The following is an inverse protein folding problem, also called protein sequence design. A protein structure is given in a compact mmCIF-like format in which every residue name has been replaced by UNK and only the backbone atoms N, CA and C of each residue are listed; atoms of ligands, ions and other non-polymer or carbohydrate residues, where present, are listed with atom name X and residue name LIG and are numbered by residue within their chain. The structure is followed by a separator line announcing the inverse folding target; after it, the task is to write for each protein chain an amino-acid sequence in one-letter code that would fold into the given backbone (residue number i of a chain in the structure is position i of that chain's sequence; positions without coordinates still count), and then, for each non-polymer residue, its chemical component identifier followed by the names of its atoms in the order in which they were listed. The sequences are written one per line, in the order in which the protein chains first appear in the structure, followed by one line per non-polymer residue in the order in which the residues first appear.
data_IF_737206747312
#
_entry.id   IF_737206747312
#
_cell.length_a   1.000
_cell.length_b   1.000
_cell.length_c   1.000
_cell.angle_alpha   90.00
_cell.angle_beta   90.00
_cell.angle_gamma   90.00
#
_symmetry.space_group_name_H-M   'P 1'
#
loop_
_entity.id
_entity.type
_entity.pdbx_description
1 polymer ?
#
# COMPACT_ATOMS: atom_id res chain seq x y z
N UNK A 1 -10.20 26.22 9.63
CA UNK A 1 -9.20 26.81 9.29
C UNK A 1 -7.68 26.67 9.71
N UNK A 2 -7.25 26.86 11.28
CA UNK A 2 -6.26 26.42 11.59
C UNK A 2 -5.65 25.49 11.99
N UNK A 3 -6.35 24.37 11.71
CA UNK A 3 -5.45 22.70 11.87
C UNK A 3 -4.76 22.79 10.70
N UNK A 4 -5.70 22.95 9.36
CA UNK A 4 -4.69 23.06 8.04
C UNK A 4 -3.98 23.68 8.13
N UNK A 5 -3.37 25.57 8.56
CA UNK A 5 -2.52 26.20 9.10
C UNK A 5 -1.41 25.45 9.69
N UNK A 6 -1.81 25.11 10.72
CA UNK A 6 -1.07 24.15 11.56
C UNK A 6 -0.43 22.89 10.68
N UNK A 7 -1.19 22.03 9.96
CA UNK A 7 -0.74 21.16 9.07
C UNK A 7 0.18 21.40 8.51
N UNK A 8 0.08 22.75 7.69
CA UNK A 8 1.10 23.25 6.17
C UNK A 8 2.40 23.77 7.06
N UNK A 9 2.46 24.18 8.32
CA UNK A 9 3.57 24.83 8.82
C UNK A 9 4.06 23.75 9.42
N UNK A 10 4.00 22.44 9.98
CA UNK A 10 4.80 21.22 10.57
C UNK A 10 5.02 20.53 8.74
N UNK A 11 4.39 20.78 7.55
CA UNK A 11 5.05 20.13 6.85
C UNK A 11 6.33 21.12 5.84
N UNK A 12 6.27 22.23 6.54
CA UNK A 12 7.48 23.09 6.26
C UNK A 12 8.69 22.74 7.36
N UNK A 13 8.33 22.49 7.94
CA UNK A 13 9.79 21.99 8.64
C UNK A 13 10.02 19.99 8.99
N UNK A 14 8.76 19.22 8.65
CA UNK A 14 9.14 17.73 8.62
C UNK A 14 9.07 16.84 7.09
N UNK A 15 8.84 17.79 6.03
CA UNK A 15 8.63 17.24 4.75
C UNK A 15 7.85 15.92 4.54
N UNK A 16 7.54 15.75 5.47
CA UNK A 16 6.16 14.51 5.20
C UNK A 16 5.62 14.19 6.77
N UNK A 17 4.21 13.94 6.37
CA UNK A 17 3.28 13.78 7.98
C UNK A 17 2.92 12.28 7.74
N UNK A 18 2.59 11.52 8.63
CA UNK A 18 1.76 10.84 9.00
C UNK A 18 0.33 10.77 9.67
N UNK A 19 -0.49 9.72 8.78
CA UNK A 19 -2.22 10.54 9.61
C UNK A 19 -2.13 8.51 9.87
N UNK A 20 -2.94 8.36 10.69
CA UNK A 20 -3.91 7.23 10.88
C UNK A 20 -5.01 7.35 10.89
N UNK A 21 -5.63 6.76 10.07
CA UNK A 21 -7.13 6.67 9.54
C UNK A 21 -7.58 5.68 10.40
N UNK A 22 -8.50 5.45 10.97
CA UNK A 22 -9.31 4.35 11.91
C UNK A 22 -10.90 4.40 11.73
N UNK A 23 -11.63 3.08 12.25
CA UNK A 23 -13.13 3.18 12.32
C UNK A 23 -13.47 2.28 13.44
N UNK A 24 -14.51 3.07 14.01
CA UNK A 24 -15.05 1.89 15.17
C UNK A 24 -16.55 1.72 14.51
N UNK A 25 -16.98 0.44 14.53
CA UNK A 25 -18.64 0.45 14.22
C UNK A 25 -18.95 0.13 15.64
N UNK A 26 -19.81 0.69 15.03
CA UNK A 26 -21.14 0.32 16.16
C UNK A 26 -22.99 0.33 16.13
N UNK A 27 -23.18 0.08 16.90
CA UNK A 27 -24.83 0.31 16.44
C UNK A 27 -25.99 0.79 17.81
N UNK A 28 -27.35 0.72 17.51
CA UNK A 28 -28.22 1.32 17.89
C UNK A 28 -27.74 0.53 19.52
N UNK A 29 -27.54 -0.53 19.93
CA UNK A 29 -27.03 -1.12 21.18
C UNK A 29 -25.83 -0.24 21.89
N UNK A 30 -24.97 -0.46 20.98
CA UNK A 30 -23.28 0.43 21.94
C UNK A 30 -23.48 1.63 21.09
N UNK A 31 -24.35 2.75 20.35
CA UNK A 31 -24.09 4.03 20.14
C UNK A 31 -24.04 4.76 21.77
N UNK A 32 -24.45 4.37 22.80
CA UNK A 32 -23.92 4.93 23.77
C UNK A 32 -22.85 5.02 24.61
N UNK A 33 -22.25 4.28 24.35
CA UNK A 33 -20.60 3.67 24.82
C UNK A 33 -19.24 3.89 24.14
N UNK A 34 -19.86 3.98 22.72
CA UNK A 34 -18.50 4.13 21.75
C UNK A 34 -17.75 5.73 21.93
N UNK A 35 -18.44 6.53 22.18
CA UNK A 35 -17.39 7.49 22.86
C UNK A 35 -16.38 7.34 23.58
N UNK A 36 -16.58 6.43 24.64
CA UNK A 36 -15.95 6.15 25.88
C UNK A 36 -14.59 5.19 25.43
N UNK A 37 -14.93 4.50 24.73
CA UNK A 37 -14.34 3.25 24.20
C UNK A 37 -13.46 4.15 23.23
N UNK A 38 -13.78 5.24 22.21
CA UNK A 38 -13.04 5.99 21.45
C UNK A 38 -11.96 6.72 22.20
N UNK A 39 -12.62 7.39 23.35
CA UNK A 39 -11.41 8.20 23.87
C UNK A 39 -10.35 6.86 24.86
N UNK A 40 -10.75 5.79 25.42
CA UNK A 40 -9.60 4.88 25.41
C UNK A 40 -8.86 4.95 25.00
N UNK A 41 -9.30 4.27 23.19
CA UNK A 41 -8.76 4.36 22.34
C UNK A 41 -6.85 5.35 21.87
N UNK A 42 -7.98 6.82 21.91
CA UNK A 42 -7.27 7.73 21.72
C UNK A 42 -6.43 8.26 23.21
N UNK A 43 -6.73 7.67 24.20
CA UNK A 43 -5.39 7.64 25.01
C UNK A 43 -4.23 6.97 24.76
N UNK A 44 -4.44 5.68 24.21
CA UNK A 44 -3.44 4.92 23.39
C UNK A 44 -2.22 5.60 22.58
N UNK A 45 -2.99 6.41 22.10
CA UNK A 45 -2.02 6.65 20.88
C UNK A 45 -1.64 8.16 21.08
N UNK A 46 -0.22 8.18 20.71
CA UNK A 46 1.03 9.09 20.05
C UNK A 46 1.12 9.88 19.17
N UNK A 47 -0.51 10.52 18.63
CA UNK A 47 -0.68 11.61 17.76
C UNK A 47 -0.22 12.85 18.40
N UNK A 48 0.45 14.34 17.00
CA UNK A 48 0.16 15.63 17.51
C UNK A 48 -1.26 15.84 17.77
N UNK A 49 -0.95 16.58 19.25
CA UNK A 49 -1.99 17.16 20.16
C UNK A 49 -2.55 17.65 19.61
N UNK A 50 -4.06 17.88 19.23
CA UNK A 50 -5.43 18.79 18.46
C UNK A 50 -4.97 18.55 16.44
N UNK A 51 -4.22 17.41 16.35
CA UNK A 51 -4.70 17.10 14.99
C UNK A 51 -5.26 15.73 14.88
N UNK A 52 -6.45 15.86 15.35
CA UNK A 52 -7.37 14.72 15.15
C UNK A 52 -8.54 15.40 14.60
N UNK A 53 -9.73 14.52 13.74
CA UNK A 53 -10.42 14.65 13.04
C UNK A 53 -11.69 13.65 13.53
N UNK A 54 -12.53 13.51 13.17
CA UNK A 54 -13.59 12.61 13.67
C UNK A 54 -14.58 12.93 12.67
N UNK A 55 -15.47 11.99 12.09
CA UNK A 55 -16.95 12.31 11.12
C UNK A 55 -17.69 10.98 11.35
N UNK A 56 -18.68 10.66 12.24
CA UNK A 56 -19.67 9.46 11.96
C UNK A 56 -20.33 9.71 10.22
N UNK A 57 -20.70 8.85 10.06
CA UNK A 57 -21.21 7.79 9.01
C UNK A 57 -21.98 7.08 8.86
N UNK A 58 -23.01 6.57 7.76
CA UNK A 58 -23.52 4.76 8.56
C UNK A 58 -22.23 4.10 7.24
N UNK A 59 -22.30 2.91 8.32
CA UNK A 59 -21.63 2.13 7.24
C UNK A 59 -21.32 1.86 5.71
N UNK A 60 -22.10 1.68 5.08
CA UNK A 60 -22.76 2.03 3.43
C UNK A 60 -21.74 3.53 3.04
N UNK A 61 -22.47 4.35 3.38
CA UNK A 61 -21.28 5.53 3.74
C UNK A 61 -19.90 5.50 3.51
N UNK A 62 -19.26 4.32 4.22
CA UNK A 62 -18.04 4.56 4.98
C UNK A 62 -17.66 3.92 3.86
N UNK A 63 -18.20 2.61 3.39
CA UNK A 63 -17.35 1.65 2.60
C UNK A 63 -17.73 2.47 1.43
N UNK A 64 -18.30 2.85 0.84
CA UNK A 64 -18.53 3.92 -0.24
C UNK A 64 -17.87 5.49 -0.40
N UNK A 65 -16.63 5.43 0.59
CA UNK A 65 -15.76 6.66 0.78
C UNK A 65 -15.12 7.35 -0.07
N UNK A 66 -14.73 6.16 -1.28
CA UNK A 66 -13.47 6.31 -2.29
C UNK A 66 -14.38 6.59 -3.23
N UNK A 67 -15.52 6.12 -2.94
CA UNK A 67 -16.82 6.71 -4.61
C UNK A 67 -16.13 6.39 -5.91
N UNK A 68 -16.72 7.55 -6.96
CA UNK A 68 -16.47 6.92 -8.06
C UNK A 68 -15.20 8.36 -8.56
N UNK A 69 -13.76 7.40 -8.55
CA UNK A 69 -12.58 8.30 -8.75
C UNK A 69 -12.50 8.76 -10.35
N UNK A 70 -13.33 7.80 -11.15
CA UNK A 70 -13.12 7.87 -13.07
C UNK A 70 -14.10 8.90 -13.00
N UNK A 71 -14.80 10.20 -12.18
CA UNK A 71 -15.61 10.71 -12.90
C UNK A 71 -14.61 12.01 -14.09
N UNK A 72 -14.89 11.69 -15.26
CA UNK A 72 -14.01 11.97 -16.27
C UNK A 72 -14.67 13.52 -16.54
N UNK A 73 -13.62 14.77 -15.39
CA UNK A 73 -13.82 15.99 -15.26
C UNK A 73 -12.98 16.37 -16.38
N UNK A 74 -12.29 15.66 -16.95
CA UNK A 74 -11.04 16.67 -17.87
C UNK A 74 -10.83 15.15 -19.56
N UNK A 75 -12.16 14.46 -19.79
CA UNK A 75 -12.51 13.86 -21.15
C UNK A 75 -11.37 13.05 -21.29
N UNK A 76 -10.23 12.73 -20.66
CA UNK A 76 -9.29 11.64 -21.01
C UNK A 76 -9.25 10.65 -20.23
N UNK A 77 -8.91 9.31 -20.31
CA UNK A 77 -8.56 8.07 -19.20
C UNK A 77 -7.01 8.71 -18.79
N UNK A 78 -6.60 9.01 -17.45
CA UNK A 78 -5.28 9.14 -17.28
C UNK A 78 -5.06 7.98 -17.01
N UNK A 79 -3.39 7.96 -17.07
CA UNK A 79 -2.81 6.19 -17.03
C UNK A 79 -2.42 6.93 -15.30
N UNK A 80 -2.42 5.20 -14.78
CA UNK A 80 -2.57 5.29 -13.16
C UNK A 80 -0.88 4.11 -13.14
N UNK A 81 0.25 4.29 -13.05
CA UNK A 81 1.38 3.74 -12.51
C UNK A 81 1.13 3.63 -11.07
N UNK A 82 0.52 3.03 -10.69
CA UNK A 82 0.99 2.54 -9.18
C UNK A 82 1.59 1.68 -9.21
N UNK A 83 2.78 1.84 -7.83
CA UNK A 83 3.20 1.18 -7.16
C UNK A 83 2.88 -0.07 -5.67
N UNK A 84 2.35 -1.08 -5.91
CA UNK A 84 2.04 -1.55 -4.26
C UNK A 84 2.71 -2.86 -4.04
N UNK A 85 3.06 -2.60 -2.48
CA UNK A 85 4.29 -3.42 -2.14
C UNK A 85 3.26 -3.94 -1.01
N UNK A 86 4.16 -5.36 -0.43
CA UNK A 86 4.34 -5.73 0.84
C UNK A 86 5.43 -5.64 1.11
N UNK A 87 5.70 -4.92 2.66
CA UNK A 87 7.20 -4.76 3.05
C UNK A 87 7.28 -5.37 4.25
N UNK A 88 8.64 -6.10 4.40
CA UNK A 88 8.75 -6.75 5.91
C UNK A 88 8.69 -5.99 7.09
N UNK A 89 8.32 -6.16 8.10
CA UNK A 89 7.79 -4.99 9.32
C UNK A 89 9.91 -5.11 9.94
N UNK A 90 10.52 -6.13 9.76
CA UNK A 90 11.73 -5.84 10.59
C UNK A 90 12.56 -5.27 9.57
N UNK A 91 12.39 -4.67 8.35
CA UNK A 91 13.23 -3.49 7.44
C UNK A 91 12.15 -2.12 7.30
N UNK A 92 11.06 -1.98 8.43
CA UNK A 92 9.71 -1.10 8.46
C UNK A 92 10.74 0.51 8.27
N UNK A 93 11.77 0.59 8.93
CA UNK A 93 12.01 1.85 9.20
C UNK A 93 13.34 2.21 8.44
N UNK A 94 14.22 1.52 8.02
CA UNK A 94 15.06 1.26 7.20
C UNK A 94 14.33 1.44 5.45
N UNK A 95 12.80 1.20 5.13
CA UNK A 95 12.51 1.27 4.27
C UNK A 95 11.83 2.78 4.14
N UNK A 96 11.20 3.46 5.74
CA UNK A 96 10.81 4.52 6.00
C UNK A 96 11.63 5.74 5.16
N UNK A 97 13.22 5.54 5.77
CA UNK A 97 14.09 6.44 5.51
C UNK A 97 14.77 6.24 4.55
N UNK A 98 14.95 5.62 3.69
CA UNK A 98 14.91 5.28 2.06
C UNK A 98 14.07 5.81 1.32
N UNK A 99 12.74 5.14 1.54
CA UNK A 99 11.71 5.66 0.34
C UNK A 99 11.10 6.60 0.91
N UNK A 100 10.21 6.74 2.12
CA UNK A 100 8.98 6.94 2.48
C UNK A 100 9.32 8.87 2.68
N UNK A 101 10.80 9.06 3.42
CA UNK A 101 11.12 10.00 4.02
C UNK A 101 12.32 10.77 2.84
N UNK A 102 13.49 9.71 2.61
CA UNK A 102 14.48 9.79 1.68
C UNK A 102 13.69 10.35 0.37
N UNK A 103 12.84 9.45 -0.30
CA UNK A 103 12.69 9.70 -1.84
C UNK A 103 11.49 10.76 -2.07
N UNK A 104 10.60 10.06 -1.77
CA UNK A 104 8.42 10.45 -1.97
C UNK A 104 9.12 12.14 -1.45
N UNK A 105 9.52 12.93 -0.73
CA UNK A 105 9.30 14.10 -0.69
C UNK A 105 9.92 15.38 -1.64
N UNK A 106 11.12 14.53 -2.03
CA UNK A 106 12.33 15.24 -2.70
C UNK A 106 11.78 14.88 -4.12
N UNK A 107 10.82 14.02 -4.64
CA UNK A 107 10.72 13.83 -6.16
C UNK A 107 9.17 13.73 -6.56
N UNK A 108 7.85 13.37 -5.32
CA UNK A 108 6.84 13.30 -5.88
C UNK A 108 5.87 14.21 -5.18
N UNK A 109 6.45 15.22 -4.01
CA UNK A 109 6.11 16.20 -3.20
C UNK A 109 4.66 17.19 -3.42
N UNK A 110 4.62 17.56 -4.93
CA UNK A 110 3.84 18.13 -5.54
C UNK A 110 3.09 17.44 -6.60
N UNK A 111 2.76 16.20 -6.56
CA UNK A 111 2.24 15.37 -7.61
C UNK A 111 1.07 14.54 -7.07
N UNK A 112 -0.21 14.54 -7.93
CA UNK A 112 -1.13 14.38 -7.49
C UNK A 112 -1.40 12.64 -7.46
N UNK A 113 -1.79 11.99 -6.14
CA UNK A 113 -2.19 10.62 -5.71
C UNK A 113 -2.00 10.84 -4.59
N UNK A 114 -2.82 9.45 -4.12
CA UNK A 114 -2.86 9.14 -2.66
C UNK A 114 -2.01 7.87 -2.33
N UNK A 115 -1.18 7.64 -1.29
CA UNK A 115 -0.19 7.49 -0.38
C UNK A 115 -0.99 6.68 0.66
N UNK A 116 -1.09 5.04 0.73
CA UNK A 116 -1.19 4.44 1.61
C UNK A 116 -0.35 3.20 2.42
N UNK A 117 -0.23 3.39 3.41
CA UNK A 117 0.59 2.74 3.83
C UNK A 117 0.57 2.32 5.26
N UNK A 118 0.06 0.88 5.42
CA UNK A 118 -0.89 0.16 6.83
C UNK A 118 -0.23 -1.23 7.07
N UNK A 119 -0.10 -1.91 8.07
CA UNK A 119 0.34 -2.54 8.72
C UNK A 119 -1.16 -3.81 8.51
N UNK A 120 -0.51 -5.26 7.95
CA UNK A 120 -1.61 -6.19 7.96
C UNK A 120 -0.99 -7.17 8.58
N UNK A 121 -1.70 -8.11 9.44
CA UNK A 121 -1.61 -9.66 10.12
C UNK A 121 -1.07 -10.18 9.29
N UNK A 122 -0.45 -10.74 9.36
CA UNK A 122 -0.19 -11.82 8.43
C UNK A 122 -0.36 -13.14 8.69
N UNK A 123 -1.00 -13.52 9.98
CA UNK A 123 -1.50 -15.14 10.53
C UNK A 123 -2.77 -14.97 9.39
N UNK A 124 -3.40 -14.15 8.98
CA UNK A 124 -4.78 -13.82 8.30
C UNK A 124 -4.02 -14.24 6.82
N UNK A 125 -2.92 -14.71 6.21
CA UNK A 125 -2.67 -15.05 4.98
C UNK A 125 -2.23 -16.16 4.93
N UNK A 126 -2.87 -17.33 4.23
CA UNK A 126 -2.76 -18.80 3.93
C UNK A 126 -1.80 -19.40 3.01
N UNK A 127 -0.40 -19.55 3.44
CA UNK A 127 0.60 -20.10 2.67
C UNK A 127 0.38 -21.25 1.79
N UNK A 128 -1.01 -22.00 1.96
CA UNK A 128 -1.41 -22.85 0.48
C UNK A 128 -1.26 -22.06 -0.48
N UNK A 129 -2.40 -20.83 -0.55
CA UNK A 129 -2.53 -20.10 -1.24
C UNK A 129 -1.65 -19.35 -2.32
N UNK A 130 -1.92 -19.06 -3.92
CA UNK A 130 -0.77 -18.44 -4.51
C UNK A 130 -0.34 -17.12 -4.44
N UNK A 131 -0.73 -16.94 -3.70
CA UNK A 131 -0.45 -15.12 -2.97
C UNK A 131 0.89 -15.10 -2.33
N UNK A 132 1.59 -14.68 -2.56
CA UNK A 132 3.01 -14.19 -2.34
C UNK A 132 3.04 -12.93 -1.51
N UNK A 133 3.76 -12.78 -0.11
CA UNK A 133 3.85 -12.05 1.20
C UNK A 133 5.40 -12.39 1.09
N UNK A 134 5.96 -11.29 1.98
CA UNK A 134 7.35 -10.88 2.03
C UNK A 134 8.05 -12.49 2.85
N UNK A 135 9.10 -12.71 2.67
CA UNK A 135 9.97 -14.08 2.95
C UNK A 135 10.25 -13.66 4.83
N UNK A 136 9.39 -14.46 5.46
CA UNK A 136 9.11 -13.70 6.96
C UNK A 136 10.35 -14.36 7.87
N UNK A 137 11.14 -13.53 8.66
CA UNK A 137 11.53 -14.06 9.65
C UNK A 137 11.06 -13.71 11.12
N UNK A 138 11.72 -14.98 11.68
CA UNK A 138 10.67 -14.70 13.35
C UNK A 138 10.18 -13.61 13.33
N UNK A 139 11.11 -12.89 13.35
CA UNK A 139 10.63 -10.81 13.66
C UNK A 139 8.85 -10.24 12.70
N UNK A 140 9.11 -11.16 11.83
CA UNK A 140 8.03 -10.73 10.84
C UNK A 140 6.67 -11.07 10.31
N UNK A 141 6.84 -12.55 11.72
CA UNK A 141 5.47 -13.52 11.64
C UNK A 141 4.30 -12.96 11.56
N UNK A 142 3.92 -12.03 12.41
CA UNK A 142 3.05 -11.36 13.17
C UNK A 142 2.22 -10.32 12.09
N UNK A 143 3.46 -9.70 11.60
CA UNK A 143 3.04 -8.18 11.10
C UNK A 143 3.56 -8.30 9.28
N UNK A 144 3.66 -7.68 8.42
CA UNK A 144 3.82 -7.20 7.23
C UNK A 144 3.19 -5.45 6.99
N UNK A 145 3.67 -4.84 6.74
CA UNK A 145 3.40 -3.43 6.00
C UNK A 145 2.92 -3.38 4.51
N UNK A 146 2.02 -2.98 4.24
CA UNK A 146 1.39 -2.75 2.49
C UNK A 146 1.60 -1.26 2.59
N UNK A 147 2.25 -1.05 0.90
CA UNK A 147 2.43 0.27 0.36
C UNK A 147 1.72 0.20 -0.50
N UNK A 148 0.54 1.42 -1.03
CA UNK A 148 0.30 2.06 -2.73
C UNK A 148 0.20 2.98 -2.87
N UNK A 149 1.42 3.26 -3.88
CA UNK A 149 1.57 4.49 -4.83
C UNK A 149 0.51 4.59 -5.71
N UNK A 150 -0.90 5.56 -5.45
CA UNK A 150 -1.85 5.54 -6.00
C UNK A 150 -1.76 6.64 -7.32
N UNK A 151 -0.67 6.84 -8.26
CA UNK A 151 -0.47 8.05 -8.69
C UNK A 151 -1.25 8.62 -9.84
N UNK A 152 -1.97 9.20 -9.94
CA UNK A 152 -2.37 10.07 -11.46
C UNK A 152 -1.66 10.54 -12.13
N UNK A 153 -1.15 9.91 -13.34
CA UNK A 153 -0.26 10.59 -14.29
C UNK A 153 -1.01 11.24 -15.43
N UNK A 154 -0.63 12.86 -16.03
CA UNK A 154 -1.12 12.88 -17.39
C UNK A 154 -0.63 12.30 -18.31
N UNK A 155 -1.44 12.16 -19.39
CA UNK A 155 -0.74 11.82 -20.87
C UNK A 155 0.58 11.90 -21.04
N UNK A 156 1.41 11.12 -21.75
CA UNK A 156 2.64 11.23 -21.84
C UNK A 156 4.19 11.33 -20.27
N UNK A 157 3.43 11.60 -19.43
CA UNK A 157 4.16 12.28 -18.38
C UNK A 157 4.17 11.08 -17.35
N UNK A 158 3.27 9.92 -17.39
CA UNK A 158 3.38 8.60 -16.54
C UNK A 158 4.85 7.50 -16.65
N UNK A 159 5.82 8.16 -17.46
CA UNK A 159 7.27 7.64 -17.58
C UNK A 159 7.87 7.57 -16.36
N UNK A 160 8.10 9.14 -15.76
CA UNK A 160 8.27 10.03 -14.52
C UNK A 160 7.94 8.84 -13.24
N UNK A 161 6.81 8.36 -13.03
CA UNK A 161 6.83 7.42 -12.21
C UNK A 161 6.96 6.02 -12.16
N UNK A 162 6.82 5.73 -13.29
CA UNK A 162 7.78 4.28 -13.82
C UNK A 162 9.16 4.58 -13.45
N UNK A 163 9.79 5.22 -13.78
CA UNK A 163 11.71 5.86 -13.41
C UNK A 163 11.57 6.00 -11.59
N UNK A 164 10.27 6.42 -10.94
CA UNK A 164 10.19 6.70 -9.57
C UNK A 164 10.40 5.02 -9.08
N UNK A 165 8.91 4.59 -9.39
CA UNK A 165 8.89 3.20 -9.28
C UNK A 165 10.06 1.76 -9.15
N UNK A 166 10.64 1.92 -10.43
CA UNK A 166 11.68 1.02 -10.75
C UNK A 166 13.12 1.78 -9.50
N UNK A 167 13.17 2.76 -9.64
CA UNK A 167 13.81 3.20 -8.37
C UNK A 167 13.65 3.09 -7.23
N UNK A 168 12.48 2.83 -6.42
CA UNK A 168 12.49 2.43 -5.39
C UNK A 168 12.38 0.99 -5.16
N UNK A 169 11.80 0.16 -5.90
CA UNK A 169 12.40 -1.25 -5.82
C UNK A 169 13.99 -1.79 -5.82
N UNK A 170 14.84 -1.08 -7.02
CA UNK A 170 15.98 -0.89 -6.92
C UNK A 170 16.98 -0.63 -5.19
N UNK A 171 16.01 0.83 -4.85
CA UNK A 171 16.74 1.00 -3.92
C UNK A 171 16.21 0.02 -2.82
N UNK A 172 15.06 -1.10 -2.65
CA UNK A 172 14.69 -2.09 -2.09
C UNK A 172 15.84 -3.19 -1.67
N UNK A 173 16.22 -3.52 -3.16
CA UNK A 173 17.12 -4.71 -3.64
C UNK A 173 18.18 -4.73 -3.46
N UNK A 174 19.00 -2.92 -3.52
CA UNK A 174 20.55 -3.02 -2.96
C UNK A 174 20.26 -3.10 -1.31
N UNK A 175 19.46 -2.76 -0.65
CA UNK A 175 19.59 -2.52 0.94
C UNK A 175 19.39 -4.06 1.30
N UNK A 176 18.58 -4.77 0.25
CA UNK A 176 18.35 -6.00 0.45
C UNK A 176 17.00 -6.30 1.17
N UNK A 177 15.82 -5.63 1.23
CA UNK A 177 14.73 -5.59 2.05
C UNK A 177 13.73 -5.99 0.60
N UNK A 178 13.63 -7.34 0.97
CA UNK A 178 12.82 -8.10 0.20
C UNK A 178 11.30 -8.05 0.39
N UNK A 179 10.46 -6.79 -0.61
CA UNK A 179 9.62 -6.27 -0.62
C UNK A 179 9.01 -7.40 -1.87
N UNK A 180 7.38 -7.64 -1.26
CA UNK A 180 6.51 -8.35 -2.48
C UNK A 180 6.11 -7.36 -3.22
N UNK A 181 5.81 -7.16 -4.44
CA UNK A 181 5.37 -6.77 -5.16
C UNK A 181 3.74 -7.24 -5.10
N UNK A 182 2.36 -6.13 -4.85
CA UNK A 182 0.85 -6.79 -4.68
C UNK A 182 0.18 -6.49 -6.09
N UNK A 183 -0.42 -7.11 -6.82
CA UNK A 183 -0.64 -6.98 -8.47
C UNK A 183 0.43 -6.67 -9.28
N UNK A 184 1.20 -7.50 -9.08
CA UNK A 184 2.72 -7.99 -10.07
C UNK A 184 2.83 -7.74 -11.11
N UNK A 185 3.55 -7.21 -11.92
CA UNK A 185 4.32 -7.23 -13.10
C UNK A 185 5.44 -7.32 -13.40
N UNK A 186 5.91 -8.16 -13.44
CA UNK A 186 7.49 -8.51 -14.37
C UNK A 186 7.21 -9.27 -16.30
N UNK A 187 8.56 -8.79 -16.78
CA UNK A 187 8.48 -9.23 -17.92
C UNK A 187 9.48 -10.55 -18.14
N UNK A 188 10.10 -11.41 -17.03
CA UNK A 188 10.76 -12.17 -17.38
C UNK A 188 10.46 -13.24 -16.73
N UNK A 189 10.66 -14.59 -16.76
CA UNK A 189 9.94 -15.72 -15.97
C UNK A 189 10.84 -15.83 -14.95
N UNK A 190 12.59 -15.79 -14.61
CA UNK A 190 13.88 -15.24 -13.97
C UNK A 190 12.81 -14.35 -12.83
N UNK A 191 12.53 -13.03 -13.04
CA UNK A 191 11.75 -12.18 -12.15
C UNK A 191 10.59 -12.69 -11.60
N UNK A 192 9.97 -13.80 -12.17
CA UNK A 192 8.61 -14.05 -11.70
C UNK A 192 8.94 -15.48 -10.76
N UNK A 193 10.00 -16.10 -11.25
CA UNK A 193 10.40 -17.33 -10.50
C UNK A 193 10.79 -16.74 -9.09
N UNK A 194 11.64 -15.39 -8.79
CA UNK A 194 12.56 -14.60 -8.07
C UNK A 194 11.15 -14.24 -6.90
N UNK A 195 10.06 -13.65 -7.73
CA UNK A 195 8.60 -13.15 -6.66
C UNK A 195 8.18 -14.36 -6.12
N UNK A 196 8.19 -15.33 -6.80
CA UNK A 196 7.31 -16.64 -6.23
C UNK A 196 8.21 -17.40 -4.97
N UNK A 197 9.70 -17.19 -5.43
CA UNK A 197 10.47 -17.67 -4.56
C UNK A 197 9.78 -19.06 -4.51
N UNK A 198 10.22 -19.75 -2.67
CA UNK A 198 9.74 -20.86 -2.65
C UNK A 198 8.53 -21.92 -3.21
N UNK A 199 7.55 -20.99 -3.43
CA UNK A 199 6.17 -21.45 -4.15
C UNK A 199 6.11 -21.67 -5.34
N UNK A 200 7.01 -21.47 -6.28
CA UNK A 200 7.43 -21.51 -7.48
C UNK A 200 7.28 -22.75 -8.21
N UNK A 201 8.05 -23.84 -7.37
CA UNK A 201 7.59 -25.30 -7.93
C UNK A 201 5.99 -25.47 -7.68
N UNK A 202 4.87 -25.29 -6.49
CA UNK A 202 4.15 -25.69 -6.45
C UNK A 202 3.06 -24.70 -7.32
N UNK A 203 3.80 -23.28 -7.66
CA UNK A 203 2.72 -22.72 -8.89
C UNK A 203 2.55 -22.86 -10.25
N UNK A 204 4.15 -23.77 -10.38
CA UNK A 204 4.27 -24.38 -11.87
C UNK A 204 3.22 -25.50 -11.62
N UNK A 205 3.52 -26.27 -11.46
CA UNK A 205 2.96 -27.62 -10.91
C UNK A 205 1.27 -27.19 -10.94
N UNK A 206 0.91 -26.99 -10.42
CA UNK A 206 -1.02 -26.12 -10.55
C UNK A 206 -0.81 -26.09 -11.88
N UNK A 207 -0.36 -24.89 -12.41
CA UNK A 207 -0.13 -24.35 -14.25
C UNK A 207 -0.37 -25.35 -14.89
N UNK A 208 1.03 -27.02 -14.85
CA UNK A 208 -0.01 -27.83 -15.83
C UNK A 208 -0.86 -28.82 -15.09
N UNK A 209 -1.21 -28.62 -14.16
CA UNK A 209 -2.95 -29.43 -13.83
C UNK A 209 -4.04 -28.67 -14.54
N UNK A 210 -3.67 -27.17 -14.33
CA UNK A 210 -5.15 -26.60 -14.44
C UNK A 210 -5.15 -25.65 -15.83
N UNK A 211 -4.12 -25.72 -16.35
CA UNK A 211 -3.91 -24.59 -17.92
C UNK A 211 -3.03 -25.03 -18.44
N UNK A 212 -2.41 -26.70 -18.72
CA UNK A 212 -1.38 -27.08 -19.58
C UNK A 212 -1.16 -26.91 -20.99
N UNK A 213 -1.94 -26.29 -21.70
CA UNK A 213 -2.16 -25.38 -22.35
C UNK A 213 -1.79 -24.05 -22.59
N UNK A 214 -1.59 -23.89 -21.32
CA UNK A 214 -1.15 -22.17 -21.04
C UNK A 214 -1.74 -20.61 -21.46
N UNK A 215 -2.88 -21.13 -22.03
CA UNK A 215 -4.21 -20.50 -22.54
C UNK A 215 -4.74 -19.30 -21.67
N UNK A 216 -4.63 -19.68 -20.67
CA UNK A 216 -5.26 -18.61 -19.59
C UNK A 216 -4.40 -17.10 -18.91
N UNK A 217 -5.06 -16.02 -19.68
CA UNK A 217 -4.53 -15.03 -18.82
C UNK A 217 -3.04 -14.52 -19.19
N UNK A 218 -2.59 -14.82 -20.47
CA UNK A 218 -1.65 -14.42 -21.32
C UNK A 218 -1.04 -13.30 -20.48
N UNK A 219 -1.87 -12.40 -20.12
CA UNK A 219 -1.24 -10.46 -20.45
C UNK A 219 -0.55 -10.65 -18.69
N UNK A 220 -0.54 -11.62 -18.05
CA UNK A 220 0.32 -11.65 -16.51
C UNK A 220 1.78 -11.54 -16.92
N UNK A 221 1.95 -12.96 -18.08
CA UNK A 221 3.64 -12.88 -19.00
C UNK A 221 3.91 -13.61 -17.59
N UNK A 222 3.62 -14.76 -17.15
CA UNK A 222 4.43 -15.56 -16.04
C UNK A 222 4.44 -17.14 -16.96
N UNK A 223 3.33 -17.45 -18.22
CA UNK A 223 4.00 -18.70 -18.58
C UNK A 223 3.63 -17.93 -20.33
N UNK A 224 4.48 -18.45 -20.92
CA UNK A 224 4.16 -18.18 -22.80
C UNK A 224 4.60 -19.64 -23.12
#
# INVERSE_FOLDING_TARGET
MWKQYRIGALLKNHNILYSIELAIYYDNQTAKTINEEFQTLHKKLNFIKGLNFSKDASFFNFLDRVGNLDIPTRGSLQPHPWLNLFIPKSRIFDFNERVLVGMLPRRLSQTPGIFIFYPLNNKRWDDRMSAVTPEVTPADKDVIYTLGLLHSAQHGEYRIYDAFNNDVLDVCKKAGINVKQYLPNYKTKEEWISHFGFKWETFYNRKNLFDPRKILSPGQGIFN
#
